data_IF_265414683825
#
_entry.id   IF_265414683825
#
_cell.length_a   1.000
_cell.length_b   1.000
_cell.length_c   1.000
_cell.angle_alpha   90.00
_cell.angle_beta   90.00
_cell.angle_gamma   90.00
#
_symmetry.space_group_name_H-M   'P 1'
#
loop_
_entity.id
_entity.type
_entity.pdbx_description
1 polymer ?
2 water ?
#
# COMPACT_ATOMS: atom_id res chain seq x y z
N UNK A 2 4.81 -10.70 -10.95
CA UNK A 2 5.23 -10.46 -12.36
C UNK A 2 4.08 -10.10 -13.29
N UNK A 3 4.11 -8.92 -13.92
CA UNK A 3 4.55 -7.67 -13.33
C UNK A 3 3.19 -7.06 -12.96
N UNK A 4 3.21 -5.78 -12.55
CA UNK A 4 2.07 -5.13 -11.90
C UNK A 4 2.27 -3.64 -11.83
N UNK A 5 1.21 -2.89 -12.15
CA UNK A 5 1.31 -1.45 -12.24
C UNK A 5 1.45 -0.84 -10.86
N UNK A 6 2.29 0.17 -10.72
CA UNK A 6 2.29 1.00 -9.54
C UNK A 6 2.29 2.48 -9.85
N UNK A 7 1.45 3.21 -9.12
CA UNK A 7 1.32 4.65 -9.25
C UNK A 7 1.29 5.24 -7.85
N UNK A 8 1.39 6.56 -7.75
CA UNK A 8 1.30 7.13 -6.44
C UNK A 8 0.20 8.13 -6.34
N UNK A 9 -0.36 8.17 -5.11
CA UNK A 9 -1.53 8.97 -4.62
C UNK A 9 -0.94 9.62 -3.35
N UNK A 10 -0.90 10.94 -3.27
CA UNK A 10 -0.19 11.40 -2.10
C UNK A 10 -1.05 11.27 -0.81
N UNK A 11 -2.27 10.81 -1.00
CA UNK A 11 -3.13 10.45 0.14
C UNK A 11 -2.43 9.45 1.04
N UNK A 12 -1.52 8.64 0.49
CA UNK A 12 -1.06 7.50 1.29
C UNK A 12 0.12 8.00 2.01
N UNK A 13 0.49 9.27 1.72
CA UNK A 13 1.55 9.93 2.45
C UNK A 13 0.93 10.76 3.56
N UNK A 14 -0.40 10.89 3.53
CA UNK A 14 -1.14 11.63 4.58
C UNK A 14 -1.25 10.80 5.82
N UNK A 15 -0.46 11.17 6.85
CA UNK A 15 -0.38 10.46 8.09
C UNK A 15 -1.76 10.44 8.74
N UNK A 16 -2.54 11.48 8.52
CA UNK A 16 -3.75 11.62 9.30
C UNK A 16 -4.97 11.09 8.59
N UNK A 17 -4.78 10.53 7.39
CA UNK A 17 -5.91 10.02 6.66
C UNK A 17 -6.51 8.87 7.47
N UNK A 18 -7.78 9.01 7.76
CA UNK A 18 -8.48 8.01 8.55
C UNK A 18 -8.75 6.73 7.81
N UNK A 19 -8.55 5.64 8.54
CA UNK A 19 -8.91 4.34 7.99
C UNK A 19 -10.40 4.20 7.78
N UNK A 20 -11.14 5.14 8.35
CA UNK A 20 -12.55 5.23 7.98
C UNK A 20 -12.86 5.55 6.55
N UNK A 21 -11.91 6.10 5.81
CA UNK A 21 -12.11 6.66 4.46
C UNK A 21 -11.81 5.61 3.42
N UNK A 22 -11.40 4.42 3.87
CA UNK A 22 -10.98 3.37 2.95
C UNK A 22 -11.78 2.09 3.17
N UNK A 23 -11.61 1.13 2.25
CA UNK A 23 -12.36 -0.10 2.30
C UNK A 23 -11.97 -0.79 3.53
N UNK A 24 -10.70 -0.62 3.97
CA UNK A 24 -10.27 -1.40 5.08
C UNK A 24 -10.42 -0.64 6.39
N UNK A 25 -11.66 -0.35 6.70
CA UNK A 25 -12.00 0.54 7.80
C UNK A 25 -12.28 -0.31 9.00
N UNK A 26 -13.55 -0.53 9.30
CA UNK A 26 -13.93 -1.39 10.40
C UNK A 26 -14.27 -2.80 9.90
N UNK A 27 -14.95 -3.56 10.73
CA UNK A 27 -15.14 -5.01 10.42
C UNK A 27 -13.87 -5.74 10.83
N UNK A 28 -13.95 -7.07 10.85
CA UNK A 28 -12.77 -7.83 11.36
C UNK A 28 -11.47 -7.66 10.58
N UNK A 29 -11.50 -7.40 9.31
CA UNK A 29 -10.26 -7.25 8.55
C UNK A 29 -9.78 -5.82 8.47
N UNK A 30 -10.62 -4.88 8.90
CA UNK A 30 -10.31 -3.49 8.69
C UNK A 30 -9.21 -3.03 9.62
N UNK A 31 -8.54 -1.95 9.19
CA UNK A 31 -7.38 -1.50 9.95
C UNK A 31 -7.86 -0.82 11.18
N UNK A 32 -9.06 -0.21 11.19
CA UNK A 32 -9.56 0.39 12.49
C UNK A 32 -9.63 -0.69 13.55
N UNK A 33 -10.23 -1.84 13.19
CA UNK A 33 -10.43 -2.91 14.12
C UNK A 33 -9.10 -3.38 14.63
N UNK A 34 -8.11 -3.35 13.77
CA UNK A 34 -6.76 -3.90 14.09
C UNK A 34 -6.00 -2.86 14.84
N UNK A 35 -6.65 -1.73 15.10
CA UNK A 35 -6.12 -0.75 16.07
C UNK A 35 -5.43 0.44 15.46
N UNK A 36 -5.58 0.61 14.14
CA UNK A 36 -5.02 1.72 13.46
C UNK A 36 -6.03 2.73 13.11
N UNK A 37 -5.93 3.91 13.69
CA UNK A 37 -6.90 4.88 13.33
C UNK A 37 -6.64 5.60 12.02
N UNK A 38 -5.37 5.93 11.78
CA UNK A 38 -4.95 6.65 10.57
C UNK A 38 -3.78 5.97 9.88
N UNK A 39 -3.55 6.42 8.67
CA UNK A 39 -2.52 5.76 7.85
C UNK A 39 -1.22 5.85 8.58
N UNK A 40 -0.99 6.96 9.26
CA UNK A 40 0.28 7.15 9.92
C UNK A 40 0.51 6.27 11.14
N UNK A 41 -0.52 5.64 11.69
CA UNK A 41 -0.34 4.76 12.76
C UNK A 41 0.15 3.39 12.34
N UNK A 42 0.23 3.15 11.04
CA UNK A 42 0.72 1.85 10.56
C UNK A 42 2.19 2.02 10.29
N UNK A 43 3.00 1.07 10.76
CA UNK A 43 4.45 1.20 10.65
C UNK A 43 4.98 0.67 9.31
N UNK A 44 4.28 1.08 8.26
CA UNK A 44 4.58 0.63 6.95
C UNK A 44 3.98 1.63 6.01
N UNK A 45 4.45 1.63 4.78
CA UNK A 45 3.72 2.27 3.74
C UNK A 45 2.40 1.53 3.63
N UNK A 46 1.40 2.29 3.28
CA UNK A 46 0.07 1.75 2.99
C UNK A 46 -0.36 2.16 1.61
N UNK A 47 -1.25 1.38 1.09
CA UNK A 47 -1.56 1.51 -0.31
C UNK A 47 -2.84 0.83 -0.64
N UNK A 48 -3.35 1.19 -1.83
CA UNK A 48 -4.40 0.41 -2.37
C UNK A 48 -3.79 -0.69 -3.25
N UNK A 49 -4.49 -1.79 -3.24
CA UNK A 49 -4.10 -2.96 -4.03
C UNK A 49 -5.29 -3.59 -4.68
N UNK A 50 -5.06 -4.13 -5.87
CA UNK A 50 -6.21 -4.64 -6.59
C UNK A 50 -6.75 -5.96 -6.03
N UNK A 51 -6.08 -6.52 -5.03
CA UNK A 51 -6.58 -7.69 -4.28
C UNK A 51 -7.71 -7.33 -3.29
N UNK A 52 -7.82 -6.05 -3.00
CA UNK A 52 -8.87 -5.51 -2.18
C UNK A 52 -9.92 -4.97 -3.11
N UNK A 53 -11.09 -5.56 -2.96
CA UNK A 53 -12.23 -5.29 -3.88
C UNK A 53 -13.31 -4.52 -3.23
N UNK A 54 -13.40 -4.61 -1.90
CA UNK A 54 -14.34 -3.79 -1.17
C UNK A 54 -14.16 -3.89 0.34
N UNK A 55 -15.07 -3.24 1.02
CA UNK A 55 -15.11 -3.19 2.46
C UNK A 55 -14.90 -4.54 3.12
N UNK A 56 -14.02 -4.57 4.12
CA UNK A 56 -13.79 -5.77 4.92
C UNK A 56 -13.19 -6.97 4.16
N UNK A 57 -12.54 -6.65 3.06
CA UNK A 57 -11.76 -7.58 2.20
C UNK A 57 -10.88 -8.42 3.08
N UNK A 58 -10.93 -9.73 2.85
CA UNK A 58 -10.05 -10.61 3.55
C UNK A 58 -8.56 -10.26 3.28
N UNK A 59 -8.33 -9.49 2.24
CA UNK A 59 -7.00 -9.00 1.86
C UNK A 59 -6.66 -7.68 2.60
N UNK A 60 -7.61 -7.11 3.33
CA UNK A 60 -7.35 -5.85 4.04
C UNK A 60 -6.24 -6.09 5.04
N UNK A 61 -5.27 -5.17 5.07
CA UNK A 61 -4.21 -5.40 6.02
C UNK A 61 -3.18 -6.43 5.62
N UNK A 62 -3.20 -6.86 4.39
CA UNK A 62 -2.13 -7.78 3.96
C UNK A 62 -0.93 -7.00 3.56
N UNK A 63 0.16 -7.70 3.54
CA UNK A 63 1.48 -7.08 3.35
C UNK A 63 2.12 -7.55 2.02
N UNK A 64 2.60 -6.61 1.24
CA UNK A 64 3.20 -6.95 -0.04
C UNK A 64 4.62 -6.49 -0.05
N UNK A 65 5.49 -7.40 -0.47
CA UNK A 65 6.85 -6.99 -0.65
C UNK A 65 6.90 -6.66 -2.12
N UNK A 66 7.25 -5.39 -2.44
CA UNK A 66 7.17 -4.87 -3.82
C UNK A 66 8.53 -4.42 -4.27
N UNK A 67 8.94 -4.85 -5.46
CA UNK A 67 10.26 -4.55 -6.00
C UNK A 67 10.17 -3.91 -7.39
N UNK A 68 11.00 -2.91 -7.63
CA UNK A 68 11.08 -2.30 -8.92
C UNK A 68 12.38 -2.68 -9.54
N UNK A 69 12.27 -3.31 -10.70
CA UNK A 69 13.46 -3.65 -11.50
C UNK A 69 14.35 -2.47 -11.88
N UNK A 70 13.80 -1.27 -11.81
CA UNK A 70 14.54 -0.07 -12.14
C UNK A 70 15.64 0.17 -11.17
N UNK A 71 15.38 -0.01 -9.87
CA UNK A 71 16.43 0.31 -8.91
C UNK A 71 16.84 -0.93 -8.21
N UNK A 72 15.97 -1.94 -8.33
CA UNK A 72 16.16 -3.17 -7.64
C UNK A 72 15.74 -3.01 -6.18
N UNK A 73 15.06 -1.92 -5.83
CA UNK A 73 14.77 -1.64 -4.45
C UNK A 73 13.46 -2.33 -4.07
N UNK A 74 13.33 -2.64 -2.80
CA UNK A 74 12.14 -3.26 -2.32
C UNK A 74 11.49 -2.44 -1.24
N UNK A 75 10.16 -2.37 -1.30
CA UNK A 75 9.42 -1.82 -0.18
C UNK A 75 8.35 -2.80 0.27
N UNK A 76 7.81 -2.56 1.48
CA UNK A 76 6.65 -3.27 1.97
C UNK A 76 5.46 -2.35 2.04
N UNK A 77 4.36 -2.80 1.51
CA UNK A 77 3.13 -2.02 1.50
C UNK A 77 2.01 -2.83 2.13
N UNK A 78 1.23 -2.17 2.99
CA UNK A 78 0.05 -2.81 3.58
C UNK A 78 -1.11 -2.37 2.73
N UNK A 79 -1.83 -3.37 2.26
CA UNK A 79 -3.02 -3.11 1.36
C UNK A 79 -4.14 -2.63 2.29
N UNK A 80 -4.71 -1.45 1.99
CA UNK A 80 -5.74 -0.93 2.88
C UNK A 80 -6.90 -0.39 2.08
N UNK A 81 -6.79 -0.39 0.75
CA UNK A 81 -7.88 0.17 -0.04
C UNK A 81 -7.97 -0.53 -1.40
N UNK A 82 -9.05 -0.28 -2.09
CA UNK A 82 -9.28 -0.85 -3.42
C UNK A 82 -8.40 -0.12 -4.42
N UNK A 83 -7.62 -0.89 -5.21
CA UNK A 83 -7.02 -0.28 -6.41
C UNK A 83 -7.65 -0.98 -7.58
N UNK A 84 -7.80 -0.24 -8.68
CA UNK A 84 -8.29 -0.83 -9.93
C UNK A 84 -7.25 -1.75 -10.52
N UNK A 85 -6.03 -1.22 -10.59
CA UNK A 85 -4.98 -1.97 -11.21
C UNK A 85 -3.67 -1.79 -10.47
N UNK A 86 -3.22 -2.92 -9.96
CA UNK A 86 -1.88 -2.98 -9.37
C UNK A 86 -1.93 -2.35 -7.98
N UNK A 87 -1.04 -1.39 -7.77
CA UNK A 87 -0.94 -0.68 -6.50
C UNK A 87 -0.98 0.82 -6.70
N UNK A 88 -1.67 1.50 -5.79
CA UNK A 88 -1.49 2.92 -5.64
C UNK A 88 -0.90 3.03 -4.29
N UNK A 89 0.27 3.65 -4.20
CA UNK A 89 0.99 3.86 -2.97
C UNK A 89 1.27 5.36 -2.73
N UNK A 90 1.88 5.72 -1.62
CA UNK A 90 2.24 7.13 -1.42
C UNK A 90 3.39 7.53 -2.34
N UNK A 91 3.73 8.81 -2.35
CA UNK A 91 4.82 9.26 -3.17
C UNK A 91 6.07 8.86 -2.48
N UNK A 92 6.04 8.81 -1.14
CA UNK A 92 7.27 8.50 -0.43
C UNK A 92 7.62 7.07 -0.85
N UNK A 93 6.54 6.26 -0.94
CA UNK A 93 6.66 4.84 -1.24
C UNK A 93 7.22 4.63 -2.66
N UNK A 94 6.63 5.30 -3.62
CA UNK A 94 7.23 5.27 -4.95
C UNK A 94 8.59 5.95 -5.09
N UNK A 95 8.77 7.13 -4.50
CA UNK A 95 10.12 7.67 -4.36
C UNK A 95 11.16 6.75 -3.80
N UNK A 96 10.76 5.96 -2.81
CA UNK A 96 11.61 4.97 -2.25
C UNK A 96 12.04 3.98 -3.34
N UNK A 97 11.03 3.39 -3.96
CA UNK A 97 11.18 2.37 -4.98
C UNK A 97 12.05 2.87 -6.10
N UNK A 98 11.89 4.15 -6.49
CA UNK A 98 12.53 4.68 -7.71
C UNK A 98 13.70 5.62 -7.47
N UNK A 99 14.17 5.71 -6.23
CA UNK A 99 15.25 6.60 -5.91
C UNK A 99 14.92 8.03 -6.39
N UNK A 100 13.71 8.42 -6.01
CA UNK A 100 13.21 9.79 -6.10
C UNK A 100 12.64 10.13 -7.46
N UNK A 101 12.00 9.18 -8.15
CA UNK A 101 11.50 9.43 -9.52
C UNK A 101 10.03 9.14 -9.58
N UNK A 102 9.42 9.26 -8.42
CA UNK A 102 7.99 9.09 -8.31
C UNK A 102 7.21 10.11 -9.18
N UNK A 103 7.48 11.38 -8.94
CA UNK A 103 6.91 12.45 -9.80
C UNK A 103 7.29 12.32 -11.29
N UNK A 104 8.55 12.02 -11.57
CA UNK A 104 9.05 11.99 -12.93
C UNK A 104 8.52 10.80 -13.74
N UNK A 105 8.39 9.64 -13.10
CA UNK A 105 7.89 8.46 -13.84
C UNK A 105 6.38 8.26 -13.77
N UNK A 106 5.77 8.65 -12.64
CA UNK A 106 4.31 8.59 -12.42
C UNK A 106 3.66 7.21 -12.36
N UNK A 107 4.05 6.34 -13.28
CA UNK A 107 3.66 4.95 -13.17
C UNK A 107 4.87 4.13 -13.57
N UNK A 108 5.10 3.07 -12.79
CA UNK A 108 6.12 2.10 -13.12
C UNK A 108 5.47 0.72 -13.13
N UNK A 109 6.16 -0.27 -13.69
CA UNK A 109 5.75 -1.66 -13.49
C UNK A 109 6.66 -2.27 -12.43
N UNK A 110 6.06 -3.01 -11.51
CA UNK A 110 6.81 -3.52 -10.36
C UNK A 110 6.41 -4.95 -10.22
N UNK A 111 7.13 -5.66 -9.37
CA UNK A 111 6.92 -7.03 -9.03
C UNK A 111 6.56 -7.08 -7.55
N UNK A 112 5.55 -7.85 -7.16
CA UNK A 112 5.06 -7.90 -5.78
C UNK A 112 4.70 -9.28 -5.32
N UNK A 113 4.89 -9.55 -4.03
CA UNK A 113 4.71 -10.81 -3.35
C UNK A 113 4.05 -10.62 -2.02
N UNK A 114 2.98 -11.37 -1.80
CA UNK A 114 2.32 -11.38 -0.52
C UNK A 114 3.23 -12.05 0.48
N UNK A 115 3.43 -11.43 1.65
CA UNK A 115 4.33 -11.94 2.66
C UNK A 115 3.65 -11.78 3.99
N UNK A 116 4.20 -12.39 5.01
CA UNK A 116 3.69 -12.32 6.35
C UNK A 116 3.50 -10.89 6.74
N UNK A 117 2.40 -10.65 7.42
CA UNK A 117 2.04 -9.33 7.94
C UNK A 117 3.23 -8.71 8.69
N UNK A 118 4.04 -9.54 9.36
CA UNK A 118 5.08 -9.09 10.26
C UNK A 118 6.11 -8.37 9.44
N UNK A 119 6.21 -8.68 8.15
CA UNK A 119 7.18 -7.99 7.29
C UNK A 119 6.83 -6.52 7.13
N UNK A 120 5.56 -6.19 7.35
CA UNK A 120 5.15 -4.80 7.31
C UNK A 120 5.03 -4.27 8.71
N UNK A 121 5.63 -4.93 9.70
CA UNK A 121 5.53 -4.51 11.10
C UNK A 121 4.14 -4.55 11.71
N UNK A 122 3.28 -5.38 11.11
CA UNK A 122 1.95 -5.59 11.68
C UNK A 122 1.87 -6.72 12.66
#
# INVERSE_FOLDING_TARGET
SVAVQLQYDPVYDNADQSFGTVACSDGPNGMLTKGYSTFGSVPSYVGAVDTITGWNSESCGTCYQITWSGTGKTIHVVGVDVAGNGFNVGQRAMDDLTNGQAVALGNIDVTATLVDKSACRL
#
